data_IF_593159795795
#
_entry.id   IF_593159795795
#
_cell.length_a   1.000
_cell.length_b   1.000
_cell.length_c   1.000
_cell.angle_alpha   90.00
_cell.angle_beta   90.00
_cell.angle_gamma   90.00
#
_symmetry.space_group_name_H-M   'P 1'
#
loop_
_entity.id
_entity.type
_entity.pdbx_description
1 polymer ?
#
# COMPACT_ATOMS: atom_id res chain seq x y z
N UNK A 1 15.68 7.80 1.60
CA UNK A 1 14.79 8.06 0.03
C UNK A 1 15.49 8.38 -1.13
N UNK A 2 16.12 9.44 -1.35
CA UNK A 2 16.50 9.79 -2.13
C UNK A 2 18.13 9.30 -2.75
N UNK A 3 19.09 8.73 -2.04
CA UNK A 3 20.20 7.82 -2.17
C UNK A 3 19.85 6.57 -2.83
N UNK A 4 18.91 5.88 -2.27
CA UNK A 4 17.85 4.52 -2.47
C UNK A 4 17.68 4.68 -3.72
N UNK A 5 16.85 5.50 -4.40
CA UNK A 5 16.28 5.67 -5.52
C UNK A 5 17.01 6.07 -6.75
N UNK A 6 18.45 6.53 -6.36
CA UNK A 6 19.56 6.82 -7.20
C UNK A 6 20.69 6.17 -7.26
N UNK A 7 20.28 4.69 -6.84
CA UNK A 7 21.39 3.73 -6.38
C UNK A 7 22.90 3.94 -5.80
N UNK A 8 22.72 4.82 -5.03
CA UNK A 8 24.45 5.21 -3.91
C UNK A 8 24.23 4.35 -2.85
N UNK A 9 23.78 3.30 -2.84
CA UNK A 9 24.37 2.66 -1.90
C UNK A 9 25.68 2.47 -1.31
N UNK A 10 26.03 2.58 -0.57
CA UNK A 10 27.24 2.36 0.06
C UNK A 10 28.19 3.83 -0.15
N UNK A 11 27.93 4.90 -0.38
CA UNK A 11 27.91 6.05 -0.94
C UNK A 11 27.65 7.04 0.19
N UNK A 12 26.34 6.88 1.25
CA UNK A 12 25.88 7.70 1.83
C UNK A 12 25.49 6.55 3.17
N UNK A 13 26.15 6.50 4.36
CA UNK A 13 25.80 6.09 5.50
C UNK A 13 24.17 6.73 5.86
N UNK A 14 22.65 6.06 5.96
CA UNK A 14 22.31 7.46 6.36
C UNK A 14 22.24 7.81 8.07
N UNK A 15 22.08 9.08 7.90
CA UNK A 15 21.97 9.76 9.24
C UNK A 15 21.42 8.90 10.19
N UNK A 16 21.73 8.78 11.31
CA UNK A 16 20.84 8.49 12.44
C UNK A 16 18.84 8.51 12.67
N UNK A 17 18.75 10.03 12.58
CA UNK A 17 17.63 10.35 12.48
C UNK A 17 16.74 10.05 11.22
N UNK A 18 17.63 9.83 10.14
CA UNK A 18 16.77 8.95 9.06
C UNK A 18 16.34 7.67 9.12
N UNK A 19 17.28 6.87 9.74
CA UNK A 19 17.14 5.49 9.83
C UNK A 19 16.08 5.53 11.06
N UNK A 20 15.72 6.57 12.07
CA UNK A 20 14.88 6.59 12.93
C UNK A 20 13.39 6.97 12.59
N UNK A 21 13.37 7.75 11.50
CA UNK A 21 11.99 8.41 10.70
C UNK A 21 11.48 7.16 9.68
N UNK A 22 12.20 6.37 9.26
CA UNK A 22 12.13 5.04 8.33
C UNK A 22 11.16 3.66 9.40
N UNK A 23 12.22 4.12 10.58
CA UNK A 23 11.50 3.19 11.67
C UNK A 23 10.23 3.16 12.12
N UNK A 24 10.04 4.57 12.10
CA UNK A 24 8.85 5.07 12.60
C UNK A 24 7.67 5.19 11.22
N UNK A 25 8.21 5.35 10.30
CA UNK A 25 7.35 4.87 9.01
C UNK A 25 6.76 3.41 9.02
N UNK A 26 7.85 2.67 9.06
CA UNK A 26 7.31 1.09 8.96
C UNK A 26 6.47 0.67 9.75
N UNK A 27 6.76 1.66 11.14
CA UNK A 27 5.31 1.15 12.48
C UNK A 27 4.16 1.26 12.42
N UNK A 28 3.97 2.24 11.20
CA UNK A 28 2.92 2.86 10.95
C UNK A 28 2.33 2.17 9.38
N UNK A 29 2.62 1.19 8.98
CA UNK A 29 2.27 0.02 8.11
C UNK A 29 2.45 1.41 6.11
N UNK A 30 3.95 2.33 6.56
CA UNK A 30 4.08 2.98 5.56
C UNK A 30 3.37 4.54 5.75
N UNK A 31 2.71 4.82 6.38
CA UNK A 31 2.04 5.83 6.12
C UNK A 31 2.84 6.88 6.98
N UNK A 32 2.90 8.42 6.63
CA UNK A 32 3.34 9.63 6.70
C UNK A 32 2.55 10.60 7.35
N UNK A 33 1.20 10.00 7.30
CA UNK A 33 0.30 11.13 8.05
C UNK A 33 0.51 11.58 9.53
N UNK A 34 1.06 10.80 10.26
CA UNK A 34 1.60 11.25 12.10
C UNK A 34 2.66 12.44 11.89
N UNK A 35 3.32 12.48 10.98
CA UNK A 35 4.60 13.07 11.00
C UNK A 35 4.29 14.63 10.85
N UNK A 36 4.85 15.35 12.23
CA UNK A 36 4.44 16.77 12.03
C UNK A 36 5.33 17.61 11.61
N UNK A 37 6.26 17.29 11.30
CA UNK A 37 7.08 18.09 10.12
C UNK A 37 7.36 17.90 8.72
N UNK A 38 6.25 17.20 8.23
CA UNK A 38 5.67 17.85 6.75
C UNK A 38 4.63 18.44 6.63
N UNK A 39 4.99 19.00 5.79
CA UNK A 39 3.76 19.88 4.78
C UNK A 39 2.53 19.37 5.22
N UNK A 40 1.34 19.78 4.92
CA UNK A 40 0.29 19.38 4.39
C UNK A 40 0.07 18.69 2.80
N UNK A 41 0.74 19.77 1.91
CA UNK A 41 1.31 19.51 0.55
C UNK A 41 1.69 18.10 0.59
N UNK A 42 3.07 18.22 1.44
CA UNK A 42 3.58 16.85 1.42
C UNK A 42 3.12 15.06 1.83
N UNK A 43 1.99 15.87 2.96
CA UNK A 43 1.48 14.20 3.14
C UNK A 43 0.55 14.03 2.11
N UNK A 44 -0.43 15.11 1.61
CA UNK A 44 -1.01 14.37 0.49
C UNK A 44 -0.06 13.93 -0.58
N UNK A 45 0.93 14.26 -1.60
CA UNK A 45 1.68 13.47 -2.22
C UNK A 45 2.43 11.83 -1.44
N UNK A 46 2.55 11.63 -0.59
CA UNK A 46 3.26 10.40 0.35
C UNK A 46 1.84 9.60 0.51
N UNK A 47 0.84 9.81 0.49
CA UNK A 47 -0.15 9.09 0.87
C UNK A 47 -0.25 7.50 0.28
N UNK A 48 -0.21 6.64 1.41
CA UNK A 48 -0.68 5.17 0.56
C UNK A 48 -1.69 5.05 -0.08
N UNK A 49 -1.63 3.66 -0.86
CA UNK A 49 -2.38 3.11 -1.39
C UNK A 49 -3.88 2.71 -0.61
N UNK A 50 -4.01 2.67 0.89
CA UNK A 50 -5.11 2.49 1.57
C UNK A 50 -6.09 3.98 1.81
N UNK A 51 -4.46 5.44 1.97
CA UNK A 51 -5.29 6.32 2.25
C UNK A 51 -5.79 6.96 0.61
N UNK A 52 -5.42 6.85 -0.16
CA UNK A 52 -5.79 7.39 -1.67
C UNK A 52 -7.48 7.31 -1.82
N UNK A 53 -8.10 7.85 -2.01
CA UNK A 53 -9.59 7.96 -2.65
C UNK A 53 -9.08 6.83 -4.05
N UNK A 54 -10.21 5.60 -3.71
CA UNK A 54 -10.35 5.17 -5.17
C UNK A 54 -11.31 5.37 -5.97
N UNK A 55 -12.02 6.62 -5.89
CA UNK A 55 -12.58 6.95 -7.17
C UNK A 55 -11.32 7.00 -8.54
N UNK A 56 -10.46 7.61 -7.74
CA UNK A 56 -9.08 8.69 -8.64
C UNK A 56 -8.61 7.46 -9.24
N UNK A 57 -8.51 6.21 -8.71
CA UNK A 57 -7.97 4.82 -9.53
C UNK A 57 -9.08 4.62 -10.41
N UNK A 58 -9.81 4.27 -10.34
CA UNK A 58 -10.77 3.87 -11.29
C UNK A 58 -10.66 4.99 -12.13
N UNK A 59 -10.84 6.71 -12.07
CA UNK A 59 -10.38 7.34 -13.18
C UNK A 59 -9.42 7.70 -14.22
N UNK A 60 -8.48 7.04 -13.16
CA UNK A 60 -7.03 6.84 -14.03
C UNK A 60 -6.80 5.70 -14.61
N UNK A 61 -7.72 4.37 -14.11
CA UNK A 61 -7.53 3.53 -15.10
C UNK A 61 -8.63 3.51 -16.59
N UNK A 62 -9.68 4.01 -16.32
CA UNK A 62 -10.77 4.48 -17.23
C UNK A 62 -9.67 5.13 -18.34
N UNK A 63 -9.07 6.87 -18.22
CA UNK A 63 -8.85 7.27 -18.72
C UNK A 63 -7.34 6.55 -19.79
N UNK A 64 -6.87 5.28 -18.85
CA UNK A 64 -5.69 4.98 -19.81
C UNK A 64 -6.43 3.77 -21.06
N UNK A 65 -7.10 3.34 -20.07
CA UNK A 65 -7.86 1.91 -20.62
C UNK A 65 -8.33 2.23 -22.37
N UNK A 66 -8.65 3.40 -22.72
CA UNK A 66 -9.10 3.13 -23.99
C UNK A 66 -8.15 3.07 -24.87
N UNK A 67 -6.56 3.68 -24.02
CA UNK A 67 -5.35 3.42 -25.53
C UNK A 67 -4.63 1.31 -24.74
N UNK A 68 -5.06 0.87 -24.37
CA UNK A 68 -4.47 -0.27 -24.18
C UNK A 68 -5.69 -1.27 -24.59
N UNK A 69 -5.26 -2.33 -25.24
CA UNK A 69 -6.06 -3.67 -25.71
C UNK A 69 -6.64 -4.44 -24.67
N UNK A 70 -5.62 -4.66 -23.83
CA UNK A 70 -5.76 -5.70 -23.07
C UNK A 70 -6.92 -4.77 -21.49
N UNK A 71 -7.24 -5.89 -20.66
CA UNK A 71 -7.38 -4.99 -19.47
C UNK A 71 -6.44 -4.98 -18.78
N UNK A 72 -6.49 -4.20 -17.73
CA UNK A 72 -6.07 -3.78 -16.32
C UNK A 72 -5.94 -4.11 -15.39
N UNK A 73 -4.98 -5.22 -14.56
CA UNK A 73 -5.07 -5.94 -13.53
C UNK A 73 -5.27 -4.51 -12.29
N UNK A 74 -6.40 -4.24 -11.99
CA UNK A 74 -6.71 -3.03 -11.31
C UNK A 74 -7.07 -3.71 -10.01
N UNK A 75 -6.17 -2.63 -8.67
CA UNK A 75 -6.68 -3.38 -7.48
C UNK A 75 -7.29 -2.21 -6.34
N UNK A 76 -8.23 -2.81 -5.97
CA UNK A 76 -8.61 -1.56 -5.40
C UNK A 76 -8.26 -1.76 -3.79
N UNK A 77 -8.01 -0.79 -2.58
CA UNK A 77 -7.36 -0.61 -1.68
C UNK A 77 -8.35 -0.02 -0.73
N UNK A 78 -8.93 -0.71 0.44
CA UNK A 78 -9.97 0.21 1.45
C UNK A 78 -9.19 0.06 2.95
N UNK A 79 -9.48 1.09 3.60
CA UNK A 79 -9.07 0.66 4.86
C UNK A 79 -10.26 0.27 5.93
N UNK A 80 -9.44 -0.35 6.73
CA UNK A 80 -10.19 -0.97 8.00
C UNK A 80 -11.42 -0.29 8.62
N UNK A 81 -12.40 -0.72 8.45
CA UNK A 81 -13.68 0.10 8.49
C UNK A 81 -14.41 0.94 7.63
N UNK A 82 -14.16 0.91 6.52
CA UNK A 82 -14.45 1.32 5.27
C UNK A 82 -16.21 1.29 5.52
N UNK A 83 -16.38 2.39 4.90
CA UNK A 83 -18.65 2.10 4.91
C UNK A 83 -19.02 1.85 3.84
N UNK A 84 -20.29 0.95 3.82
CA UNK A 84 -20.30 -0.16 2.75
C UNK A 84 -20.65 0.91 1.75
N UNK A 85 -21.50 2.22 2.10
CA UNK A 85 -21.96 3.00 0.84
C UNK A 85 -20.55 3.51 0.47
N UNK A 86 -18.99 3.95 0.42
CA UNK A 86 -18.17 4.26 -0.10
C UNK A 86 -17.55 2.94 -0.81
N UNK A 87 -17.60 1.69 -0.17
CA UNK A 87 -17.25 0.74 -1.04
C UNK A 87 -18.00 0.40 -2.42
N UNK A 88 -19.20 0.39 -2.09
CA UNK A 88 -20.44 0.35 -3.03
C UNK A 88 -19.85 1.26 -4.37
N UNK A 89 -20.24 2.35 -3.88
CA UNK A 89 -20.07 3.43 -4.79
C UNK A 89 -18.52 3.72 -5.91
N UNK A 90 -17.51 3.17 -5.04
CA UNK A 90 -16.38 2.67 -5.99
C UNK A 90 -16.50 1.49 -7.04
N UNK A 91 -17.04 0.49 -6.34
CA UNK A 91 -17.26 -0.49 -7.40
C UNK A 91 -18.53 -0.12 -8.65
N UNK A 92 -19.31 0.59 -7.83
CA UNK A 92 -20.47 1.24 -8.70
C UNK A 92 -20.23 2.15 -9.99
N UNK A 93 -19.03 3.18 -9.75
CA UNK A 93 -18.00 3.86 -10.83
C UNK A 93 -17.28 3.04 -11.89
N UNK A 94 -16.95 2.04 -11.47
CA UNK A 94 -16.35 1.20 -11.85
C UNK A 94 -17.00 0.47 -12.77
N UNK A 95 -17.94 0.09 -12.81
CA UNK A 95 -19.17 -0.94 -13.34
C UNK A 95 -19.80 0.18 -15.08
N UNK A 96 -20.00 1.02 -14.01
CA UNK A 96 -20.32 2.12 -15.18
C UNK A 96 -19.48 2.97 -15.96
N UNK A 97 -18.21 3.10 -15.88
CA UNK A 97 -17.35 3.69 -16.18
C UNK A 97 -17.25 2.81 -17.96
N UNK A 98 -16.83 3.98 -19.25
CA UNK A 98 -16.68 3.73 -20.70
C UNK A 98 -15.64 2.76 -20.35
N UNK A 99 -14.79 2.59 -20.10
CA UNK A 99 -13.55 1.92 -21.08
C UNK A 99 -12.62 0.87 -19.64
N UNK A 100 -13.30 1.09 -18.36
CA UNK A 100 -13.11 0.00 -17.52
C UNK A 100 -13.33 -1.32 -17.81
N UNK A 101 -12.52 -2.39 -18.26
CA UNK A 101 -12.62 -3.68 -18.94
C UNK A 101 -12.85 -4.72 -17.48
N UNK A 102 -12.01 -4.84 -15.89
CA UNK A 102 -12.45 -5.47 -15.50
C UNK A 102 -11.80 -4.97 -13.89
N UNK A 103 -12.55 -5.51 -13.04
CA UNK A 103 -11.27 -5.58 -11.48
C UNK A 103 -10.64 -6.43 -11.34
N UNK A 104 -9.55 -6.30 -10.49
CA UNK A 104 -8.80 -7.66 -10.22
C UNK A 104 -9.02 -8.03 -8.46
N UNK A 105 -8.46 -7.36 -7.90
CA UNK A 105 -8.70 -7.78 -6.31
C UNK A 105 -9.04 -6.79 -5.66
N UNK A 106 -9.91 -6.69 -4.35
CA UNK A 106 -10.26 -5.77 -3.77
C UNK A 106 -9.69 -6.29 -2.40
N UNK A 107 -8.90 -5.68 -2.05
CA UNK A 107 -7.58 -5.84 -0.89
C UNK A 107 -8.17 -4.69 0.40
N UNK A 108 -9.17 -5.30 1.76
CA UNK A 108 -9.03 -4.71 2.70
C UNK A 108 -7.60 -4.58 3.48
N UNK A 109 -7.51 -3.40 4.36
CA UNK A 109 -6.38 -3.45 5.18
C UNK A 109 -7.48 -4.23 6.56
N UNK A 110 -6.37 -4.95 6.90
CA UNK A 110 -6.44 -6.01 8.43
C UNK A 110 -6.64 -4.96 9.64
N UNK A 111 -7.58 -5.46 10.34
CA UNK A 111 -7.54 -4.55 11.26
C UNK A 111 -7.27 -5.51 12.33
N UNK A 112 -5.87 -5.65 12.74
CA UNK A 112 -5.08 -6.50 12.94
C UNK A 112 -4.72 -5.95 14.88
N UNK A 113 -5.39 -6.79 15.67
CA UNK A 113 -5.24 -6.14 16.95
C UNK A 113 -3.69 -6.44 16.64
N UNK A 114 -2.73 -5.33 17.66
CA UNK A 114 -1.23 -5.11 17.25
C UNK A 114 -1.05 -6.73 18.46
N UNK A 115 -1.74 -7.24 19.12
CA UNK A 115 -1.06 -8.59 19.98
C UNK A 115 -0.91 -9.78 19.31
N UNK A 116 -2.37 -9.80 18.37
CA UNK A 116 -2.08 -10.96 17.15
C UNK A 116 -0.82 -11.13 16.68
N UNK A 117 -0.29 -10.27 15.62
CA UNK A 117 0.81 -9.59 14.72
C UNK A 117 1.94 -10.14 15.78
N UNK A 118 1.92 -9.50 16.81
CA UNK A 118 3.20 -9.85 17.41
C UNK A 118 3.50 -11.43 17.69
N UNK A 119 2.36 -11.98 18.33
CA UNK A 119 2.37 -13.27 18.45
C UNK A 119 3.23 -14.40 17.61
N UNK A 120 2.58 -13.61 16.20
CA UNK A 120 2.65 -14.38 15.21
C UNK A 120 3.93 -14.24 14.24
N UNK A 121 4.67 -13.00 14.58
CA UNK A 121 6.05 -12.65 14.24
C UNK A 121 6.74 -13.32 14.93
N UNK A 122 6.62 -13.28 16.42
CA UNK A 122 7.68 -14.35 17.44
C UNK A 122 7.29 -15.67 16.85
N UNK A 123 6.65 -16.60 16.62
CA UNK A 123 6.30 -17.89 15.97
C UNK A 123 7.07 -18.15 14.52
N UNK A 124 7.11 -16.68 13.91
CA UNK A 124 8.01 -17.26 12.70
C UNK A 124 8.86 -16.94 12.74
N UNK A 125 9.64 -16.13 13.79
CA UNK A 125 11.42 -16.29 13.79
C UNK A 125 11.62 -17.30 14.50
N UNK A 126 10.78 -17.69 15.68
CA UNK A 126 11.04 -19.01 16.23
C UNK A 126 11.03 -20.54 15.60
N UNK A 127 10.17 -20.78 14.36
CA UNK A 127 9.77 -21.62 13.98
C UNK A 127 11.37 -21.64 12.51
N UNK A 128 11.79 -20.47 12.08
CA UNK A 128 12.59 -20.24 11.03
C UNK A 128 13.78 -20.91 11.15
N UNK A 129 14.01 -22.30 10.95
CA UNK A 129 15.55 -23.13 10.73
C UNK A 129 15.99 -22.72 9.69
N UNK A 130 15.89 -21.48 8.64
CA UNK A 130 16.62 -21.15 7.29
C UNK A 130 16.41 -22.13 6.17
N UNK A 131 16.04 -23.46 6.14
CA UNK A 131 16.12 -24.39 5.11
C UNK A 131 15.17 -24.43 4.75
N UNK A 132 13.96 -23.68 5.09
CA UNK A 132 12.48 -24.58 4.39
C UNK A 132 12.02 -23.31 2.96
N UNK A 133 11.97 -22.65 1.56
CA UNK A 133 11.39 -22.01 1.09
C UNK A 133 9.99 -22.33 1.07
N UNK A 134 9.32 -21.36 1.72
CA UNK A 134 7.86 -21.56 2.14
C UNK A 134 6.95 -21.25 0.46
N UNK A 135 8.03 -20.73 -0.33
CA UNK A 135 7.26 -20.42 -1.62
C UNK A 135 7.18 -21.95 -2.59
N UNK A 136 7.84 -22.74 -2.29
CA UNK A 136 7.78 -24.39 -3.22
C UNK A 136 7.30 -25.80 -2.96
N UNK A 137 6.53 -24.85 -2.02
CA UNK A 137 5.58 -26.02 -1.33
C UNK A 137 3.83 -26.21 -1.14
N UNK A 138 3.36 -25.15 -2.18
CA UNK A 138 2.21 -25.45 -2.73
C UNK A 138 1.63 -26.58 -3.84
#
# INVERSE_FOLDING_TARGET
>A
LYSIALGLDGIFEPDEWVTEQWRDIIAHDGSVQHLEYLSIEEKEVFKTAFEIDQHWLIEQADARQQYVCQSQSLNLFFPSGVSRTYYNSVHLKALTSEYVKSLYYSRMERGINADVVKEIERKVIEDWSGDDCISCSG
#
